data_IF_392031569496
#
_entry.id   IF_392031569496
#
_cell.length_a   1.000
_cell.length_b   1.000
_cell.length_c   1.000
_cell.angle_alpha   90.00
_cell.angle_beta   90.00
_cell.angle_gamma   90.00
#
_symmetry.space_group_name_H-M   'P 1'
#
loop_
_entity.id
_entity.type
_entity.pdbx_description
1 polymer ?
#
# COMPACT_ATOMS: atom_id res chain seq x y z
N UNK A 1 26.05 -0.75 -31.87
CA UNK A 1 26.08 -0.55 -30.93
C UNK A 1 25.13 0.47 -29.91
N UNK A 2 24.06 -0.98 -29.39
CA UNK A 2 23.03 -0.14 -28.72
C UNK A 2 23.01 0.19 -27.08
N UNK A 3 22.87 1.76 -27.20
CA UNK A 3 23.04 2.37 -26.14
C UNK A 3 22.04 2.05 -25.18
N UNK A 4 22.84 1.32 -23.92
CA UNK A 4 22.06 0.96 -23.00
C UNK A 4 21.24 2.08 -22.50
N UNK A 5 19.71 2.21 -22.42
CA UNK A 5 19.41 3.33 -21.63
C UNK A 5 19.37 3.42 -20.33
N UNK A 6 20.41 4.41 -20.32
CA UNK A 6 20.11 4.67 -18.64
C UNK A 6 19.25 4.49 -17.60
N UNK A 7 18.90 2.89 -17.09
CA UNK A 7 17.95 2.47 -16.21
C UNK A 7 18.05 4.13 -14.97
N UNK A 8 17.34 5.50 -15.04
CA UNK A 8 17.39 6.17 -13.78
C UNK A 8 17.33 5.72 -12.61
N UNK A 9 17.34 5.66 -11.38
CA UNK A 9 17.72 5.00 -10.57
C UNK A 9 15.81 5.73 -9.58
N UNK A 10 15.40 4.59 -9.46
CA UNK A 10 13.47 5.13 -8.87
C UNK A 10 14.01 4.85 -7.50
N UNK A 11 13.09 5.73 -7.26
CA UNK A 11 12.67 6.42 -5.59
C UNK A 11 11.74 6.01 -5.15
N UNK A 12 11.61 5.45 -3.89
CA UNK A 12 10.09 5.46 -3.66
C UNK A 12 10.10 6.02 -2.23
N UNK A 13 9.00 6.52 -1.36
CA UNK A 13 8.35 6.45 -0.33
C UNK A 13 6.64 5.46 0.21
N UNK A 14 7.13 4.91 0.65
CA UNK A 14 5.95 4.17 1.40
C UNK A 14 5.24 4.56 2.52
N UNK A 15 3.98 4.94 2.10
CA UNK A 15 2.91 5.53 3.01
C UNK A 15 1.35 4.67 3.79
N UNK A 16 1.79 4.51 4.75
CA UNK A 16 1.56 2.83 5.38
C UNK A 16 0.49 2.58 6.47
N UNK A 17 -0.08 2.11 6.75
CA UNK A 17 -1.39 1.46 8.21
C UNK A 17 -1.35 0.71 8.70
N UNK A 18 0.12 -0.20 8.21
CA UNK A 18 0.42 -1.64 9.38
C UNK A 18 0.12 -2.52 9.38
N UNK A 19 -0.77 -3.01 8.66
CA UNK A 19 -1.37 -4.02 8.64
C UNK A 19 0.00 -5.05 7.51
N UNK A 20 -0.72 -6.84 7.89
CA UNK A 20 0.39 -7.64 7.12
C UNK A 20 0.54 -7.39 5.45
N UNK A 21 -0.31 -6.63 5.05
CA UNK A 21 0.13 -6.85 3.34
C UNK A 21 0.79 -5.58 3.08
N UNK A 22 0.55 -4.38 3.93
CA UNK A 22 1.70 -3.20 4.08
C UNK A 22 3.38 -3.68 4.28
N UNK A 23 3.04 -4.83 5.04
CA UNK A 23 4.40 -5.56 5.76
C UNK A 23 5.12 -6.01 4.14
N UNK A 24 4.12 -6.80 3.51
CA UNK A 24 4.32 -7.56 2.38
C UNK A 24 4.90 -6.45 1.24
N UNK A 25 4.39 -5.15 0.95
CA UNK A 25 4.80 -4.21 0.20
C UNK A 25 6.25 -4.16 0.49
N UNK A 26 6.28 -3.06 1.87
CA UNK A 26 7.68 -3.06 2.50
C UNK A 26 8.75 -3.95 1.50
N UNK A 27 8.09 -5.40 2.14
CA UNK A 27 9.56 -6.02 2.02
C UNK A 27 9.56 -6.57 0.74
N UNK A 28 9.00 -6.09 -0.14
CA UNK A 28 8.86 -6.13 -2.14
C UNK A 28 9.79 -5.45 -2.29
N UNK A 29 9.57 -4.43 -2.00
CA UNK A 29 10.18 -2.69 -2.00
C UNK A 29 11.79 -3.13 -1.45
N UNK A 30 12.13 -3.44 -0.45
CA UNK A 30 13.50 -4.01 0.44
C UNK A 30 14.16 -5.02 -0.46
N UNK A 31 13.57 -6.13 -1.45
CA UNK A 31 14.27 -6.54 -2.12
C UNK A 31 14.40 -6.58 -3.74
N UNK A 32 13.78 -5.40 -3.85
CA UNK A 32 14.03 -4.79 -4.83
C UNK A 32 15.35 -3.85 -5.13
N UNK A 33 15.30 -3.26 -3.81
CA UNK A 33 16.51 -2.46 -4.09
C UNK A 33 17.71 -2.90 -3.53
N UNK A 34 17.96 -4.47 -3.34
CA UNK A 34 18.88 -5.23 -3.35
C UNK A 34 19.75 -4.68 -4.83
N UNK A 35 18.76 -4.77 -6.10
CA UNK A 35 19.48 -5.20 -7.47
C UNK A 35 19.89 -3.06 -8.07
N UNK A 36 19.64 -2.63 -7.17
CA UNK A 36 20.41 -1.16 -7.35
C UNK A 36 19.65 -0.32 -8.44
N UNK A 37 18.60 -0.83 -8.87
CA UNK A 37 17.18 0.30 -9.31
C UNK A 37 16.60 1.02 -8.88
N UNK A 38 16.61 0.49 -7.56
CA UNK A 38 15.43 1.34 -6.65
C UNK A 38 16.13 1.69 -5.24
N UNK A 39 15.68 3.19 -4.64
CA UNK A 39 15.69 3.19 -3.21
C UNK A 39 14.62 3.59 -2.53
N UNK A 40 14.41 3.19 -1.10
CA UNK A 40 13.43 3.28 -0.15
C UNK A 40 13.71 4.51 0.40
N UNK A 41 13.52 5.58 0.23
CA UNK A 41 13.72 6.64 0.96
C UNK A 41 13.19 6.99 2.34
N UNK A 42 12.18 6.74 2.78
CA UNK A 42 11.39 6.45 3.96
C UNK A 42 10.25 5.56 4.08
N UNK A 43 9.97 5.25 4.79
CA UNK A 43 7.53 5.34 5.55
C UNK A 43 7.74 5.89 6.26
N UNK A 44 6.38 6.32 6.19
CA UNK A 44 5.51 7.24 6.73
C UNK A 44 4.24 6.20 6.94
N UNK A 45 3.97 6.83 8.30
CA UNK A 45 2.79 5.92 8.57
C UNK A 45 1.33 7.08 8.78
N UNK A 46 0.42 6.25 8.82
CA UNK A 46 -0.94 6.88 8.91
C UNK A 46 -1.75 5.92 10.22
N UNK A 47 -2.35 6.68 10.99
CA UNK A 47 -3.10 5.77 12.36
C UNK A 47 -4.49 5.98 12.16
N UNK A 48 -5.33 6.61 11.08
CA UNK A 48 -6.76 6.07 10.76
C UNK A 48 -7.31 4.99 10.25
N UNK A 49 -6.09 4.22 9.89
CA UNK A 49 -6.54 3.03 9.11
C UNK A 49 -6.76 1.28 10.10
N UNK A 50 -6.04 0.46 9.59
CA UNK A 50 -5.89 -0.80 10.27
C UNK A 50 -5.17 -0.98 11.70
N UNK A 51 -3.87 0.15 11.98
CA UNK A 51 -4.07 0.34 13.54
C UNK A 51 -3.52 1.78 13.71
N UNK A 52 -3.11 2.09 15.13
CA UNK A 52 -2.53 3.10 15.32
C UNK A 52 -1.43 3.94 14.74
N UNK A 53 -0.98 4.62 14.72
CA UNK A 53 0.13 5.35 14.05
C UNK A 53 1.81 4.61 14.56
N UNK A 54 1.57 4.06 16.12
CA UNK A 54 2.27 3.39 16.90
C UNK A 54 2.51 2.18 16.79
N UNK A 55 1.66 1.48 16.43
CA UNK A 55 1.99 0.28 16.10
C UNK A 55 2.10 -0.12 14.69
N UNK A 56 1.67 0.74 13.49
CA UNK A 56 2.15 0.69 12.64
C UNK A 56 3.79 1.11 12.33
N UNK A 57 4.24 1.79 13.32
CA UNK A 57 5.82 2.07 13.11
C UNK A 57 6.28 0.57 13.47
N UNK A 58 5.91 0.21 14.73
CA UNK A 58 6.33 -1.28 14.97
C UNK A 58 6.54 -2.14 14.13
N UNK A 59 5.37 -2.46 13.84
CA UNK A 59 5.17 -3.53 12.12
C UNK A 59 6.02 -3.03 10.93
N UNK A 60 6.34 -1.61 10.64
CA UNK A 60 7.23 -1.53 9.72
C UNK A 60 8.82 -1.90 10.37
N UNK A 61 9.05 -1.67 11.61
CA UNK A 61 10.14 -1.77 12.33
C UNK A 61 10.53 -2.98 12.47
N UNK A 62 9.70 -4.02 12.90
CA UNK A 62 10.26 -5.21 12.72
C UNK A 62 10.52 -6.09 11.03
N UNK A 63 9.76 -5.28 10.26
CA UNK A 63 10.31 -5.95 8.97
C UNK A 63 11.38 -5.41 8.40
N UNK A 64 12.06 -3.77 8.78
CA UNK A 64 13.12 -3.79 8.70
C UNK A 64 14.11 -4.05 9.11
N UNK A 65 13.94 -4.16 10.63
CA UNK A 65 15.06 -5.34 11.55
C UNK A 65 15.39 -6.35 10.53
N UNK A 66 14.08 -7.15 10.70
CA UNK A 66 14.22 -8.90 9.98
C UNK A 66 15.26 -8.78 8.57
N UNK A 67 14.61 -7.39 7.23
CA UNK A 67 15.81 -7.03 6.44
C UNK A 67 17.18 -6.36 6.69
N UNK A 68 17.65 -6.15 8.02
CA UNK A 68 19.00 -5.45 8.45
C UNK A 68 18.36 -4.01 7.60
N UNK A 69 17.80 -3.46 7.48
CA UNK A 69 17.51 -2.13 6.97
C UNK A 69 16.93 -0.82 8.05
N UNK A 70 17.23 -1.02 9.07
CA UNK A 70 16.89 -0.19 9.94
C UNK A 70 17.31 1.37 9.83
N UNK A 71 18.61 1.49 8.93
CA UNK A 71 18.26 2.71 8.01
C UNK A 71 17.64 3.53 7.22
N UNK A 72 16.23 3.24 6.93
CA UNK A 72 15.42 3.69 6.66
C UNK A 72 14.28 4.30 7.64
N UNK A 73 14.40 5.52 7.51
CA UNK A 73 13.62 6.40 8.35
C UNK A 73 12.34 6.03 8.36
N UNK A 74 11.45 6.40 9.81
CA UNK A 74 10.24 5.87 9.88
C UNK A 74 9.70 7.77 10.20
N UNK A 75 8.53 8.12 9.84
CA UNK A 75 7.75 9.28 10.24
C UNK A 75 6.54 8.84 10.57
N UNK A 76 5.96 9.52 11.85
CA UNK A 76 5.20 9.29 12.41
C UNK A 76 3.85 10.53 11.49
N UNK A 77 3.02 10.31 11.15
CA UNK A 77 1.97 11.14 10.55
C UNK A 77 0.60 11.37 11.31
N UNK A 78 -0.51 11.31 10.01
CA UNK A 78 -2.01 11.65 11.04
C UNK A 78 -2.49 10.78 11.84
N UNK A 79 -2.70 11.07 13.17
CA UNK A 79 -3.17 9.94 13.83
C UNK A 79 -4.36 9.69 13.39
N UNK A 80 -5.08 10.41 13.01
CA UNK A 80 -6.96 10.57 12.69
C UNK A 80 -7.37 11.27 11.43
N UNK A 81 -8.84 10.44 10.83
CA UNK A 81 -9.08 10.72 9.18
C UNK A 81 -9.48 12.89 9.96
N UNK A 82 -9.79 13.60 8.66
CA UNK A 82 -9.33 14.77 8.24
C UNK A 82 -10.59 15.40 9.37
N UNK A 83 -12.18 14.24 9.10
CA UNK A 83 -12.89 14.90 9.83
C UNK A 83 -13.66 14.37 10.68
N UNK A 84 -12.77 12.66 11.21
CA UNK A 84 -13.45 11.55 11.92
C UNK A 84 -14.54 10.95 11.56
N UNK A 85 -14.56 9.78 11.73
CA UNK A 85 -15.62 8.40 11.36
C UNK A 85 -16.98 8.58 12.12
N UNK A 86 -17.71 8.58 10.72
CA UNK A 86 -19.29 9.01 11.43
C UNK A 86 -19.58 7.26 11.84
N UNK A 87 -19.26 6.36 11.28
CA UNK A 87 -19.51 4.50 12.05
C UNK A 87 -18.23 4.44 12.86
N UNK A 88 -18.31 4.34 13.91
CA UNK A 88 -16.82 4.01 15.05
C UNK A 88 -16.74 2.44 15.00
N UNK A 89 -17.53 1.85 14.18
CA UNK A 89 -17.59 0.26 14.75
C UNK A 89 -16.24 -0.43 13.87
N UNK A 90 -14.76 0.17 14.27
CA UNK A 90 -13.76 -0.68 14.04
C UNK A 90 -13.71 -2.37 13.76
N UNK A 91 -13.85 -2.22 12.82
CA UNK A 91 -13.24 -3.96 12.44
C UNK A 91 -11.92 -4.30 12.31
N UNK A 92 -11.15 -4.93 13.45
CA UNK A 92 -9.97 -4.97 13.54
C UNK A 92 -9.68 -6.77 12.71
N UNK A 93 -9.52 -6.59 11.68
CA UNK A 93 -8.97 -7.62 10.39
C UNK A 93 -7.76 -8.11 10.45
N UNK A 94 -6.88 -7.37 11.02
CA UNK A 94 -5.45 -7.45 11.52
C UNK A 94 -5.17 -7.53 12.48
N UNK A 95 -6.21 -7.53 13.50
CA UNK A 95 -5.53 -7.31 15.28
C UNK A 95 -5.53 -6.15 15.08
N UNK A 96 -6.01 -5.93 16.68
CA UNK A 96 -5.13 -4.45 17.13
C UNK A 96 -4.37 -4.34 17.13
N UNK A 97 -3.00 -4.88 17.13
CA UNK A 97 -1.75 -4.36 16.57
C UNK A 97 -1.13 -4.59 15.29
N UNK A 98 -2.60 -4.64 14.09
CA UNK A 98 -2.41 -4.77 12.96
C UNK A 98 -1.63 -6.08 12.58
N UNK A 99 -0.97 -6.81 13.24
CA UNK A 99 0.14 -8.18 13.06
C UNK A 99 -0.77 -9.36 14.20
N UNK A 100 -2.12 -9.11 13.71
CA UNK A 100 -2.91 -10.52 14.67
C UNK A 100 -2.87 -10.85 15.48
N UNK A 101 -2.49 -9.23 16.87
CA UNK A 101 -2.31 -9.74 18.21
C UNK A 101 -1.47 -10.92 18.24
N UNK A 102 -0.16 -11.27 17.98
CA UNK A 102 0.42 -13.01 17.95
C UNK A 102 1.87 -12.80 18.27
N UNK A 103 2.71 -11.71 18.39
CA UNK A 103 3.86 -11.05 18.48
C UNK A 103 3.97 -10.66 19.94
N UNK A 104 5.36 -11.37 20.75
CA UNK A 104 5.37 -10.71 21.72
C UNK A 104 5.20 -9.37 22.10
N UNK A 105 4.68 -8.83 23.29
CA UNK A 105 4.78 -7.61 23.83
C UNK A 105 5.90 -6.93 24.25
N UNK A 106 6.68 -8.18 25.13
CA UNK A 106 7.58 -7.95 25.94
C UNK A 106 8.93 -7.40 25.37
N UNK A 107 9.16 -6.96 23.96
CA UNK A 107 10.21 -6.14 23.52
C UNK A 107 9.41 -4.82 22.57
N UNK A 108 8.87 -3.83 23.73
CA UNK A 108 8.34 -3.03 22.89
C UNK A 108 9.23 -1.70 22.86
N UNK A 109 10.29 -1.83 21.76
CA UNK A 109 11.44 -0.13 21.87
C UNK A 109 10.00 0.61 21.78
N UNK A 110 10.21 1.85 22.76
CA UNK A 110 9.79 3.16 23.20
C UNK A 110 9.93 3.23 21.86
N UNK A 111 8.33 4.05 20.90
CA UNK A 111 8.50 4.10 19.01
C UNK A 111 9.69 5.45 19.32
N UNK A 112 9.64 6.25 19.99
CA UNK A 112 10.82 7.35 20.14
C UNK A 112 11.53 7.51 19.79
N UNK A 113 12.69 5.93 20.15
CA UNK A 113 14.07 6.00 19.76
C UNK A 113 14.10 5.22 18.59
N UNK A 114 12.77 5.18 17.50
CA UNK A 114 13.39 4.80 16.18
C UNK A 114 12.83 5.41 15.46
N UNK A 115 11.63 6.19 15.42
CA UNK A 115 11.01 7.48 14.42
C UNK A 115 11.51 8.63 14.54
N UNK A 116 11.88 9.38 13.24
CA UNK A 116 12.26 10.26 13.32
C UNK A 116 11.03 11.63 14.01
N UNK A 117 11.85 12.78 14.77
CA UNK A 117 10.57 13.74 15.65
C UNK A 117 9.67 14.32 14.49
N UNK A 118 10.38 14.54 13.05
CA UNK A 118 9.48 15.26 11.94
C UNK A 118 8.36 14.60 11.45
N UNK A 119 7.32 15.36 11.45
CA UNK A 119 6.19 14.97 10.75
C UNK A 119 5.67 13.88 9.17
N UNK A 120 5.35 13.24 9.32
CA UNK A 120 5.14 12.06 7.62
C UNK A 120 4.96 13.34 6.20
N UNK A 121 4.04 14.10 6.70
CA UNK A 121 3.67 15.22 5.35
C UNK A 121 4.73 15.94 5.44
N UNK A 122 5.66 16.92 6.21
CA UNK A 122 6.85 17.41 6.42
C UNK A 122 8.10 17.11 5.71
N UNK A 123 8.52 15.70 6.05
CA UNK A 123 9.35 14.63 5.63
C UNK A 123 8.74 14.38 4.18
N UNK A 124 7.84 13.95 3.74
CA UNK A 124 7.38 13.86 2.46
C UNK A 124 8.01 14.70 1.40
N UNK A 125 7.52 16.44 2.06
CA UNK A 125 7.15 17.35 1.13
C UNK A 125 9.33 17.53 0.92
N UNK A 126 10.01 17.44 1.90
CA UNK A 126 11.47 17.88 2.35
C UNK A 126 11.93 16.91 1.10
N UNK A 127 11.65 15.15 1.23
CA UNK A 127 11.86 14.75 0.23
C UNK A 127 11.97 15.08 -1.26
N UNK A 128 10.62 14.71 -1.40
CA UNK A 128 10.21 15.69 -2.69
C UNK A 128 11.27 16.89 -3.16
N UNK A 129 11.46 17.99 -2.65
CA UNK A 129 11.71 19.05 -2.50
C UNK A 129 13.52 18.47 -2.87
N UNK A 130 14.20 18.16 -2.44
CA UNK A 130 15.40 17.59 -2.36
C UNK A 130 15.61 16.84 -3.63
N UNK A 131 14.35 16.00 -4.20
CA UNK A 131 14.22 15.67 -5.44
C UNK A 131 13.26 15.28 -6.29
N UNK A 132 12.83 16.67 -7.11
CA UNK A 132 11.77 17.01 -7.59
C UNK A 132 11.86 16.18 -8.84
N UNK A 133 10.49 15.61 -8.84
CA UNK A 133 9.72 14.91 -10.04
C UNK A 133 10.56 13.75 -9.96
N UNK A 134 11.27 12.88 -8.89
CA UNK A 134 11.93 11.32 -9.38
C UNK A 134 11.32 10.50 -7.73
N UNK A 135 10.60 11.06 -7.23
CA UNK A 135 9.91 10.01 -5.92
C UNK A 135 9.00 9.78 -6.36
N UNK A 136 8.44 8.55 -6.47
CA UNK A 136 7.26 8.01 -6.09
C UNK A 136 6.55 7.98 -4.86
N UNK A 137 5.45 8.08 -4.48
CA UNK A 137 4.68 8.18 -3.49
C UNK A 137 3.97 6.57 -3.24
N UNK A 138 3.84 5.35 -2.54
CA UNK A 138 3.04 4.35 -2.81
C UNK A 138 2.46 4.71 -1.62
N UNK A 139 0.91 5.10 -1.76
CA UNK A 139 0.21 4.96 -0.42
C UNK A 139 -0.68 3.85 -0.64
N UNK A 140 -0.80 2.84 0.15
CA UNK A 140 -1.44 2.24 0.75
C UNK A 140 -2.01 1.44 2.23
N UNK A 141 -2.21 2.97 2.58
CA UNK A 141 -2.97 3.23 3.66
C UNK A 141 -4.33 4.27 3.23
N UNK A 142 -4.71 4.84 4.49
CA UNK A 142 -5.34 6.19 3.81
C UNK A 142 -4.73 7.30 3.80
N UNK A 143 -5.73 8.36 2.64
CA UNK A 143 -4.58 9.16 1.70
C UNK A 143 -4.58 10.71 3.21
N UNK A 144 -4.87 10.67 4.17
CA UNK A 144 -4.80 11.65 4.97
C UNK A 144 -3.29 12.91 4.99
N UNK A 145 -2.26 11.68 5.15
CA UNK A 145 -1.05 12.22 5.05
C UNK A 145 -0.65 13.38 4.04
N UNK A 146 -1.34 12.51 2.50
CA UNK A 146 -1.19 13.59 1.71
C UNK A 146 -2.16 14.27 1.16
N UNK A 147 -3.16 14.54 1.72
CA UNK A 147 -4.64 15.22 1.86
C UNK A 147 -4.10 16.55 2.39
N UNK A 148 -3.31 16.50 3.57
CA UNK A 148 -2.99 17.61 4.61
C UNK A 148 -1.29 18.14 4.38
N UNK A 149 -1.23 17.57 3.30
CA UNK A 149 0.54 17.65 2.65
C UNK A 149 -0.08 18.74 1.36
N UNK A 150 -1.20 18.90 0.63
CA UNK A 150 -2.05 20.04 -0.03
C UNK A 150 -2.59 20.71 0.99
N UNK A 151 -3.21 20.34 2.05
CA UNK A 151 -3.91 21.72 2.76
C UNK A 151 -2.68 22.91 3.28
N UNK A 152 -1.57 22.38 3.28
CA UNK A 152 -0.74 22.66 3.66
C UNK A 152 0.23 23.68 3.15
N UNK A 153 0.68 22.85 1.69
CA UNK A 153 1.69 23.14 0.76
C UNK A 153 1.07 24.03 -0.21
N UNK A 154 -0.36 23.33 -0.77
CA UNK A 154 -1.31 23.41 -2.25
C UNK A 154 -0.44 22.74 -3.15
N UNK A 155 -0.73 23.82 -4.10
CA UNK A 155 -0.24 22.79 -5.53
C UNK A 155 1.41 22.59 -5.63
N UNK A 156 2.48 23.23 -4.71
CA UNK A 156 3.29 22.60 -4.72
C UNK A 156 4.17 21.58 -3.88
N UNK A 157 3.26 21.13 -3.28
CA UNK A 157 3.57 19.60 -2.69
C UNK A 157 3.20 18.86 -3.51
N UNK A 158 2.53 18.95 -4.77
CA UNK A 158 2.21 17.61 -5.94
C UNK A 158 3.24 17.88 -6.88
N UNK A 159 3.42 19.56 -6.79
CA UNK A 159 4.83 19.26 -8.39
C UNK A 159 5.92 19.03 -8.02
N UNK A 160 6.33 18.13 -6.68
CA UNK A 160 7.85 17.86 -6.78
C UNK A 160 7.89 16.31 -6.69
N UNK A 161 6.06 15.88 -6.97
CA UNK A 161 6.24 14.23 -6.43
C UNK A 161 6.12 13.90 -8.11
N UNK A 162 6.79 12.82 -8.34
CA UNK A 162 6.80 11.95 -9.66
C UNK A 162 5.25 11.55 -10.12
N UNK A 163 5.06 10.57 -9.27
CA UNK A 163 3.64 9.73 -9.46
C UNK A 163 3.16 9.01 -8.11
N UNK A 164 2.18 9.30 -7.56
CA UNK A 164 1.04 8.55 -6.86
C UNK A 164 0.85 6.94 -7.46
N UNK A 165 0.78 6.34 -6.73
CA UNK A 165 0.57 4.82 -6.56
C UNK A 165 -0.51 4.62 -5.87
N UNK A 166 -2.08 4.52 -5.45
CA UNK A 166 -2.93 4.38 -4.34
C UNK A 166 -3.10 2.91 -4.51
N UNK A 167 -3.48 1.88 -3.27
CA UNK A 167 -4.42 0.79 -3.08
C UNK A 167 -5.41 1.70 -2.69
N UNK A 168 -6.70 1.25 -3.16
CA UNK A 168 -8.04 2.19 -2.74
C UNK A 168 -9.14 2.35 -3.38
N UNK A 169 -9.99 1.92 -3.11
CA UNK A 169 -11.13 3.24 -3.90
C UNK A 169 -11.71 1.79 -4.57
N UNK A 170 -12.82 2.16 -5.41
CA UNK A 170 -13.35 1.01 -6.57
C UNK A 170 -14.24 1.49 -7.60
N UNK A 171 -14.38 0.73 -8.76
CA UNK A 171 -14.64 1.21 -9.92
C UNK A 171 -15.86 0.44 -10.67
N UNK A 172 -16.13 -0.39 -10.02
CA UNK A 172 -17.71 -0.80 -9.87
C UNK A 172 -18.98 -0.75 -8.84
N UNK A 173 -17.98 -0.19 -7.90
CA UNK A 173 -19.15 0.07 -6.32
C UNK A 173 -18.88 -1.09 -5.36
N UNK A 174 -17.99 -1.88 -6.09
CA UNK A 174 -17.73 -3.24 -4.67
C UNK A 174 -16.88 -2.64 -3.70
N UNK A 175 -17.87 -2.59 -2.36
CA UNK A 175 -17.16 -2.41 -1.23
C UNK A 175 -16.45 -3.58 -0.38
N UNK A 176 -15.47 -2.89 0.45
CA UNK A 176 -14.97 -4.14 1.89
C UNK A 176 -14.80 -3.69 3.03
N UNK A 177 -15.71 -2.32 2.96
CA UNK A 177 -16.07 -1.49 4.35
C UNK A 177 -17.10 -1.43 4.59
N UNK A 178 -17.81 -0.61 3.58
CA UNK A 178 -19.07 -0.64 3.56
C UNK A 178 -19.93 -1.44 2.68
N UNK A 179 -20.90 -1.25 2.04
CA UNK A 179 -21.75 -1.68 1.03
C UNK A 179 -20.58 -1.64 0.15
N UNK A 180 -20.59 0.12 -0.37
CA UNK A 180 -20.14 0.50 -1.67
C UNK A 180 -18.38 1.07 -1.30
N UNK A 181 -17.83 1.34 -0.59
CA UNK A 181 -16.62 1.69 0.07
C UNK A 181 -15.15 0.79 0.04
N UNK A 182 -14.67 0.93 -0.31
CA UNK A 182 -13.19 0.18 -0.19
C UNK A 182 -12.69 1.09 1.18
N UNK A 183 -11.80 0.33 1.75
CA UNK A 183 -10.94 0.15 3.43
C UNK A 183 -10.43 1.84 3.28
N UNK A 184 -9.47 2.24 2.57
CA UNK A 184 -8.64 3.24 2.66
C UNK A 184 -9.26 4.85 2.19
N UNK A 185 -10.20 4.39 1.11
CA UNK A 185 -11.37 5.34 0.95
C UNK A 185 -12.45 5.64 1.94
N UNK A 186 -12.86 4.78 2.61
CA UNK A 186 -13.77 4.65 3.68
C UNK A 186 -13.66 5.40 5.01
N UNK A 187 -12.20 5.05 5.26
CA UNK A 187 -11.25 5.16 6.50
C UNK A 187 -10.79 6.81 6.09
N UNK A 188 -10.74 7.32 5.17
CA UNK A 188 -10.47 9.11 4.99
C UNK A 188 -11.39 9.41 3.76
N UNK A 189 -12.98 9.63 3.87
CA UNK A 189 -13.41 9.87 2.07
C UNK A 189 -12.56 11.60 1.73
N UNK A 190 -13.12 12.15 2.97
CA UNK A 190 -12.36 13.56 2.46
C UNK A 190 -10.73 13.89 1.97
N UNK A 191 -9.88 12.75 3.05
CA UNK A 191 -8.43 13.01 2.32
C UNK A 191 -8.43 12.48 0.58
N UNK A 192 -9.24 11.39 0.37
CA UNK A 192 -9.33 10.55 -1.19
C UNK A 192 -10.00 11.71 -1.92
N UNK A 193 -11.12 12.45 -1.83
CA UNK A 193 -11.66 13.27 -2.43
C UNK A 193 -10.59 14.20 -2.42
N UNK A 194 -10.01 14.77 -1.73
CA UNK A 194 -8.82 15.91 -1.89
C UNK A 194 -7.97 15.77 -2.49
N UNK A 195 -7.22 14.30 -2.48
CA UNK A 195 -6.29 14.01 -3.61
C UNK A 195 -6.38 13.92 -4.99
N UNK A 196 -7.42 13.63 -4.98
CA UNK A 196 -7.94 13.17 -6.69
C UNK A 196 -8.24 14.45 -7.07
N UNK A 197 -8.75 15.31 -6.08
CA UNK A 197 -9.27 16.88 -7.09
C UNK A 197 -8.13 17.53 -7.20
N UNK A 198 -7.15 17.45 -6.31
CA UNK A 198 -5.47 18.42 -6.41
C UNK A 198 -4.66 17.69 -6.39
N UNK A 199 -4.03 16.42 -6.65
CA UNK A 199 -3.09 16.03 -7.25
C UNK A 199 -2.57 16.38 -8.86
N UNK A 200 -1.64 16.78 -9.32
CA UNK A 200 -1.67 16.94 -10.71
C UNK A 200 -0.65 16.36 -11.32
N UNK A 201 0.47 15.42 -10.81
CA UNK A 201 1.26 14.52 -11.02
C UNK A 201 0.66 12.85 -11.62
N UNK A 202 0.96 12.04 -12.22
CA UNK A 202 -0.07 10.65 -12.51
C UNK A 202 -0.22 9.98 -11.32
N UNK A 203 -1.11 9.73 -11.42
CA UNK A 203 -2.12 8.63 -10.60
C UNK A 203 -2.66 7.50 -11.07
N UNK A 204 -1.74 6.30 -10.28
CA UNK A 204 -2.03 4.97 -10.79
C UNK A 204 -2.96 4.65 -9.46
N UNK A 205 -4.07 4.22 -9.64
CA UNK A 205 -4.97 3.21 -8.53
C UNK A 205 -5.36 1.72 -8.71
N UNK A 206 -4.71 0.54 -8.09
CA UNK A 206 -5.07 -0.26 -8.01
C UNK A 206 -6.80 -0.56 -6.75
N UNK A 207 -7.75 -0.62 -7.13
CA UNK A 207 -8.95 -0.45 -6.95
C UNK A 207 -8.90 -1.84 -5.87
N UNK A 208 -10.22 -1.84 -5.08
CA UNK A 208 -10.49 -3.24 -4.63
C UNK A 208 -11.11 -4.38 -5.49
N UNK A 209 -11.68 -4.30 -6.75
CA UNK A 209 -12.37 -5.35 -7.46
C UNK A 209 -10.95 -6.14 -7.83
N UNK A 210 -9.81 -5.76 -8.45
CA UNK A 210 -8.42 -6.81 -8.90
C UNK A 210 -8.17 -7.59 -8.04
N UNK A 211 -8.65 -7.19 -6.71
CA UNK A 211 -8.16 -8.17 -5.25
C UNK A 211 -9.39 -9.25 -4.99
N UNK A 212 -10.51 -9.25 -5.55
CA UNK A 212 -11.41 -9.84 -5.21
C UNK A 212 -11.03 -11.37 -5.55
N UNK A 213 -11.41 -12.54 -4.85
CA UNK A 213 -10.89 -14.01 -5.28
C UNK A 213 -11.74 -14.48 -6.85
N UNK A 214 -12.74 -13.16 -7.21
CA UNK A 214 -12.83 -13.86 -8.69
C UNK A 214 -11.85 -13.13 -9.32
N UNK A 215 -10.73 -12.17 -9.06
CA UNK A 215 -9.62 -12.10 -10.66
C UNK A 215 -8.96 -12.14 -9.47
N UNK A 216 -8.05 -12.29 -8.49
CA UNK A 216 -7.15 -12.49 -8.20
C UNK A 216 -6.79 -13.92 -6.42
N UNK A 217 -6.68 -15.14 -7.20
CA UNK A 217 -6.97 -16.29 -6.17
C UNK A 217 -5.80 -17.08 -5.93
N UNK A 218 -5.62 -16.41 -5.43
CA UNK A 218 -3.59 -17.10 -4.36
C UNK A 218 -4.88 -17.62 -2.99
N UNK A 219 -4.36 -19.29 -2.96
CA UNK A 219 -5.16 -19.86 -1.76
C UNK A 219 -4.42 -19.55 -0.80
N UNK A 220 -4.91 -19.13 0.49
CA UNK A 220 -4.01 -19.37 1.66
C UNK A 220 -3.44 -20.70 2.15
N UNK A 221 -4.26 -21.75 1.76
CA UNK A 221 -3.49 -23.51 1.38
C UNK A 221 -1.81 -23.03 1.06
N UNK A 222 -1.95 -22.16 -0.46
CA UNK A 222 -0.60 -21.94 -1.18
C UNK A 222 0.34 -21.39 -0.42
N UNK A 223 -0.13 -20.39 0.66
CA UNK A 223 0.72 -19.53 1.20
C UNK A 223 1.03 -19.90 2.59
N UNK A 224 0.29 -20.38 3.29
CA UNK A 224 0.96 -20.66 4.41
C UNK A 224 1.27 -21.92 4.80
N UNK A 225 1.16 -23.01 3.69
CA UNK A 225 1.50 -24.71 3.44
C UNK A 225 2.35 -24.90 2.60
N UNK A 226 2.01 -24.52 1.04
CA UNK A 226 2.90 -24.87 0.39
C UNK A 226 4.02 -24.34 -0.17
N UNK A 227 4.34 -22.99 -0.23
CA UNK A 227 4.93 -22.04 0.22
C UNK A 227 5.64 -21.83 1.33
N UNK A 228 4.91 -22.67 2.79
CA UNK A 228 5.46 -22.02 3.72
C UNK A 228 6.37 -23.40 3.97
N UNK A 229 6.27 -24.69 3.69
CA UNK A 229 7.50 -25.17 3.47
C UNK A 229 8.42 -24.97 3.30
N UNK A 230 8.23 -25.16 1.94
CA UNK A 230 9.32 -24.14 1.04
C UNK A 230 10.65 -23.39 2.13
N UNK A 231 9.68 -22.17 2.73
CA UNK A 231 10.65 -21.17 3.87
C UNK A 231 10.99 -21.81 5.03
N UNK A 232 10.45 -22.94 5.46
CA UNK A 232 10.76 -23.46 6.42
C UNK A 232 12.57 -24.33 6.31
N UNK A 233 12.65 -24.08 5.32
CA UNK A 233 14.54 -24.27 4.71
C UNK A 233 15.27 -23.41 4.61
N UNK A 234 14.92 -22.48 4.11
CA UNK A 234 15.50 -21.21 3.61
C UNK A 234 15.80 -20.26 4.85
N UNK A 235 15.11 -20.20 6.15
CA UNK A 235 14.59 -19.38 6.80
C UNK A 235 15.00 -17.91 6.92
N UNK A 236 14.09 -16.78 6.14
CA UNK A 236 13.89 -15.84 6.13
C UNK A 236 12.99 -15.13 6.99
N UNK A 237 13.76 -14.56 7.74
CA UNK A 237 12.92 -13.48 9.42
C UNK A 237 11.82 -12.72 8.68
N UNK A 238 11.70 -12.16 7.66
CA UNK A 238 10.75 -11.33 7.77
C UNK A 238 9.49 -11.97 6.91
N UNK A 239 9.92 -13.59 6.23
CA UNK A 239 8.63 -13.98 5.80
C UNK A 239 8.10 -15.06 7.22
N UNK A 240 9.11 -15.50 8.02
CA UNK A 240 8.70 -16.34 8.90
C UNK A 240 8.12 -15.64 9.97
N UNK A 241 7.98 -14.27 10.01
CA UNK A 241 7.24 -13.07 10.65
C UNK A 241 6.02 -12.84 10.35
N UNK A 242 6.02 -12.58 8.91
CA UNK A 242 4.18 -12.60 8.25
C UNK A 242 3.75 -14.10 8.21
N UNK A 243 4.32 -15.26 8.05
CA UNK A 243 3.82 -16.46 7.93
C UNK A 243 3.12 -16.27 9.50
N UNK A 244 3.54 -16.06 10.89
CA UNK A 244 2.99 -16.33 12.00
C UNK A 244 1.78 -15.62 12.09
N UNK A 245 1.92 -14.12 11.68
CA UNK A 245 1.05 -13.30 11.29
C UNK A 245 0.18 -13.53 10.51
N UNK A 246 0.04 -14.16 9.60
CA UNK A 246 -0.85 -14.39 8.92
C UNK A 246 -1.73 -15.46 9.01
N UNK A 247 -1.01 -16.67 10.08
CA UNK A 247 -1.27 -17.61 10.73
C UNK A 247 -2.59 -17.12 11.45
N UNK A 248 -2.12 -16.43 12.19
CA UNK A 248 -3.10 -15.74 13.41
C UNK A 248 -4.27 -15.11 12.69
N UNK A 249 -4.58 -14.68 11.86
CA UNK A 249 -5.43 -13.42 10.91
C UNK A 249 -6.74 -14.40 10.31
N UNK A 250 -5.49 -15.36 9.15
CA UNK A 250 -6.78 -16.53 8.15
C UNK A 250 -7.22 -17.29 8.52
N UNK A 251 -6.50 -18.60 9.89
CA UNK A 251 -7.10 -19.44 10.40
C UNK A 251 -8.02 -19.77 10.53
N UNK A 252 -8.44 -18.57 11.80
CA UNK A 252 -10.24 -18.44 12.10
C UNK A 252 -11.15 -17.95 11.10
N UNK A 253 -10.88 -17.44 10.25
CA UNK A 253 -11.62 -16.92 8.87
C UNK A 253 -12.01 -18.12 8.33
N UNK A 254 -11.04 -19.31 7.76
CA UNK A 254 -11.50 -20.19 6.99
C UNK A 254 -12.61 -21.28 7.45
N UNK A 255 -13.16 -21.35 8.58
CA UNK A 255 -14.59 -21.50 9.08
C UNK A 255 -15.47 -20.74 8.23
N UNK A 256 -15.30 -19.57 8.06
CA UNK A 256 -16.71 -18.97 7.57
C UNK A 256 -16.41 -18.86 6.05
N UNK A 257 -15.64 -19.53 5.26
CA UNK A 257 -14.65 -19.76 3.78
C UNK A 257 -14.02 -18.94 3.25
N UNK A 258 -13.09 -17.74 4.24
CA UNK A 258 -12.43 -17.16 3.64
C UNK A 258 -11.06 -18.26 3.57
N UNK A 259 -11.07 -18.44 2.43
CA UNK A 259 -9.94 -19.36 2.08
C UNK A 259 -8.65 -18.62 0.67
N UNK A 260 -8.58 -16.92 0.25
CA UNK A 260 -8.28 -16.60 -0.37
C UNK A 260 -7.26 -15.69 0.55
N UNK A 261 -5.79 -15.78 -0.01
CA UNK A 261 -4.97 -14.71 0.60
C UNK A 261 -4.86 -13.37 -0.40
N UNK A 262 -4.63 -12.09 0.21
CA UNK A 262 -4.84 -11.35 -0.71
C UNK A 262 -4.44 -9.93 -0.27
N UNK A 263 -3.10 -10.03 -0.57
CA UNK A 263 -1.94 -8.90 0.84
C UNK A 263 -2.00 -7.81 -0.86
N UNK A 264 -2.84 -7.33 -0.68
CA UNK A 264 -3.74 -6.24 -1.37
C UNK A 264 -2.62 -4.86 -1.66
N UNK A 265 -1.88 -4.56 -0.92
CA UNK A 265 -0.53 -3.65 -0.95
C UNK A 265 0.39 -3.94 -1.78
N UNK A 266 0.83 -5.62 -1.44
CA UNK A 266 2.46 -5.57 -2.16
C UNK A 266 1.76 -6.09 -3.80
N UNK A 267 -0.03 -5.64 -3.63
CA UNK A 267 -0.24 -6.44 -5.60
C UNK A 267 -0.11 -4.73 -6.01
N UNK A 268 -0.08 -3.69 -5.15
CA UNK A 268 0.40 -2.24 -6.13
C UNK A 268 1.71 -1.76 -5.98
N UNK A 269 2.83 -2.29 -5.17
CA UNK A 269 4.06 -2.82 -5.07
C UNK A 269 4.10 -3.28 -6.96
N UNK A 270 3.91 -4.76 -6.82
CA UNK A 270 3.85 -5.32 -8.36
C UNK A 270 3.27 -4.75 -9.37
N UNK A 271 1.85 -3.79 -9.27
CA UNK A 271 1.99 -2.94 -10.63
C UNK A 271 3.42 -1.78 -10.78
N UNK A 272 3.74 -1.29 -9.73
CA UNK A 272 5.16 -0.71 -9.72
C UNK A 272 5.83 -1.21 -10.25
N UNK A 273 6.59 -2.36 -9.76
CA UNK A 273 7.87 -3.06 -10.14
C UNK A 273 8.18 -3.65 -11.54
N UNK A 274 6.49 -4.31 -11.70
CA UNK A 274 6.59 -5.48 -12.52
C UNK A 274 5.18 -5.11 -13.77
N UNK A 275 5.28 -3.65 -14.11
CA UNK A 275 3.80 -3.58 -14.54
C UNK A 275 3.69 -4.23 -15.88
N UNK A 276 4.83 -3.91 -16.83
CA UNK A 276 4.33 -5.11 -18.00
C UNK A 276 4.20 -6.51 -18.14
N UNK A 277 4.78 -7.14 -17.01
CA UNK A 277 4.23 -8.48 -16.64
C UNK A 277 3.28 -8.40 -16.21
N UNK A 278 2.91 -8.00 -14.76
CA UNK A 278 1.90 -8.38 -13.99
C UNK A 278 0.33 -7.11 -14.43
N UNK A 279 0.81 -6.33 -14.60
CA UNK A 279 -0.62 -5.99 -15.33
C UNK A 279 -1.70 -6.18 -16.81
N UNK A 280 -3.08 -6.75 -16.31
CA UNK A 280 -3.57 -7.26 -17.70
C UNK A 280 -4.08 -6.60 -18.27
N UNK A 281 -4.88 -5.73 -17.42
CA UNK A 281 -5.72 -4.43 -17.97
C UNK A 281 -5.76 -3.62 -16.96
N UNK A 282 -5.54 -2.59 -17.74
CA UNK A 282 -6.04 -0.82 -17.23
C UNK A 282 -6.72 0.53 -18.04
N UNK A 283 -7.34 0.69 -17.28
CA UNK A 283 -7.98 1.84 -18.34
C UNK A 283 -7.80 3.54 -17.62
N UNK A 284 -8.04 4.81 -18.34
CA UNK A 284 -7.68 5.93 -17.47
C UNK A 284 -9.06 6.72 -17.53
N UNK A 285 -9.80 7.43 -16.69
CA UNK A 285 -11.07 7.76 -16.37
C UNK A 285 -10.98 8.81 -15.38
N UNK A 286 -11.85 9.91 -15.42
CA UNK A 286 -11.88 11.05 -14.34
C UNK A 286 -12.73 9.79 -13.28
N UNK A 287 -12.34 10.42 -12.03
CA UNK A 287 -12.67 10.10 -10.45
C UNK A 287 -12.73 11.14 -9.52
N UNK A 288 -13.82 10.71 -8.57
CA UNK A 288 -14.26 11.39 -8.20
C UNK A 288 -14.27 10.68 -6.61
N UNK A 289 -14.63 10.93 -5.69
CA UNK A 289 -15.61 10.12 -4.15
C UNK A 289 -16.45 11.04 -3.59
N UNK A 290 -17.76 9.91 -3.68
CA UNK A 290 -18.52 10.61 -2.77
C UNK A 290 -18.82 10.86 -1.34
N UNK A 291 -18.90 11.77 -0.61
CA UNK A 291 -18.52 12.29 0.41
C UNK A 291 -20.25 12.69 1.52
N UNK A 292 -20.99 11.76 1.04
CA UNK A 292 -22.35 12.79 1.44
C UNK A 292 -23.43 12.04 0.72
N UNK A 293 -23.47 10.70 0.06
CA UNK A 293 -24.39 9.56 0.02
C UNK A 293 -24.36 8.97 1.50
N UNK A 294 -25.72 8.67 1.66
CA UNK A 294 -26.11 7.70 2.91
C UNK A 294 -25.66 6.30 2.44
N UNK A 295 -25.88 5.81 1.45
CA UNK A 295 -24.94 4.55 0.96
C UNK A 295 -23.61 4.43 0.37
N UNK A 296 -23.42 5.59 -0.24
CA UNK A 296 -21.82 5.62 -1.16
C UNK A 296 -20.79 6.50 -0.87
N UNK A 297 -21.22 7.06 0.29
CA UNK A 297 -20.03 8.12 1.43
C UNK A 297 -18.65 7.35 1.17
N UNK A 298 -17.19 7.50 0.34
CA UNK A 298 -16.13 6.78 0.18
C UNK A 298 -16.21 6.08 -0.75
N UNK A 299 -17.40 5.89 -1.47
CA UNK A 299 -17.35 5.73 -3.03
C UNK A 299 -16.35 6.10 -4.03
N UNK A 300 -16.04 5.88 -4.61
CA UNK A 300 -14.79 6.04 -6.00
C UNK A 300 -16.15 6.12 -7.06
N UNK A 301 -16.09 7.31 -7.46
CA UNK A 301 -17.02 7.46 -8.78
C UNK A 301 -16.36 8.32 -10.08
N UNK A 302 -16.74 7.02 -10.84
CA UNK A 302 -16.03 7.58 -12.42
C UNK A 302 -16.98 8.32 -13.30
N UNK A 303 -16.45 8.92 -14.03
CA UNK A 303 -17.27 9.54 -15.06
C UNK A 303 -17.09 8.43 -16.07
N UNK A 304 -18.09 7.90 -16.23
CA UNK A 304 -18.71 6.76 -17.24
C UNK A 304 -19.49 7.36 -18.85
N UNK A 305 -19.86 8.35 -18.52
CA UNK A 305 -20.09 9.54 -19.59
C UNK A 305 -19.35 10.12 -20.86
N UNK A 306 -17.66 10.02 -20.11
CA UNK A 306 -16.99 10.52 -20.82
C UNK A 306 -16.44 11.97 -21.29
N UNK A 307 -17.07 12.72 -20.26
CA UNK A 307 -17.30 14.13 -20.32
C UNK A 307 -16.06 14.45 -20.27
N UNK A 308 -14.64 14.41 -21.13
CA UNK A 308 -13.50 14.87 -20.59
C UNK A 308 -13.28 16.16 -21.15
N UNK A 309 -13.77 16.92 -21.73
CA UNK A 309 -13.77 18.22 -21.80
C UNK A 309 -14.15 18.77 -20.64
N UNK A 310 -14.88 18.64 -19.20
CA UNK A 310 -15.88 19.48 -18.59
C UNK A 310 -14.64 18.62 -17.20
N UNK A 311 -14.56 17.28 -17.70
CA UNK A 311 -13.62 16.17 -16.09
C UNK A 311 -12.57 15.48 -17.03
N UNK A 312 -11.30 16.09 -16.59
CA UNK A 312 -10.30 15.77 -17.67
C UNK A 312 -10.00 14.43 -17.08
N UNK A 313 -9.69 13.02 -17.73
CA UNK A 313 -8.73 12.14 -16.82
C UNK A 313 -7.59 12.54 -16.04
N UNK A 314 -7.89 12.10 -14.15
CA UNK A 314 -7.13 12.30 -13.63
C UNK A 314 -6.14 10.93 -13.03
N UNK A 315 -7.23 9.45 -13.66
CA UNK A 315 -6.48 8.25 -12.76
C UNK A 315 -5.86 7.24 -14.04
N UNK A 316 -5.04 6.80 -13.38
CA UNK A 316 -5.30 5.34 -14.10
C UNK A 316 -5.72 4.38 -13.35
N UNK A 317 -6.85 3.40 -13.67
CA UNK A 317 -7.09 2.29 -12.55
C UNK A 317 -6.36 0.80 -13.12
N UNK A 318 -6.05 0.03 -12.10
CA UNK A 318 -5.50 -0.97 -12.60
C UNK A 318 -7.30 -2.35 -12.58
N UNK A 319 -6.91 -2.97 -13.56
CA UNK A 319 -9.07 -3.55 -13.45
C UNK A 319 -8.46 -5.11 -13.77
N UNK A 320 -7.24 -5.40 -13.47
CA UNK A 320 -6.88 -6.99 -13.83
C UNK A 320 -5.09 -6.98 -13.67
N UNK A 321 -4.63 -7.97 -12.59
CA UNK A 321 -3.50 -8.20 -12.72
C UNK A 321 -3.28 -10.17 -12.82
N UNK A 322 -1.76 -10.18 -13.02
CA UNK A 322 -1.77 -12.12 -12.84
C UNK A 322 -1.28 -12.36 -11.74
N UNK A 323 -1.96 -13.44 -11.13
CA UNK A 323 -1.78 -14.13 -9.71
C UNK A 323 -0.89 -15.03 -9.85
N UNK A 324 -0.64 -16.00 -11.00
CA UNK A 324 0.20 -16.86 -10.95
C UNK A 324 1.53 -16.10 -11.12
N UNK A 325 1.79 -14.97 -12.00
CA UNK A 325 2.30 -14.10 -11.72
C UNK A 325 3.34 -13.83 -10.81
N UNK A 326 2.69 -13.09 -9.75
CA UNK A 326 2.30 -12.74 -8.33
C UNK A 326 3.23 -14.02 -7.53
N UNK A 327 2.38 -15.47 -7.80
CA UNK A 327 3.46 -16.50 -6.93
C UNK A 327 5.35 -16.20 -7.20
N UNK A 328 5.27 -16.12 -8.55
CA UNK A 328 6.72 -15.83 -8.77
C UNK A 328 7.10 -14.50 -8.42
N UNK A 329 6.56 -13.80 -7.66
CA UNK A 329 6.95 -12.18 -7.36
C UNK A 329 7.63 -12.93 -5.40
N UNK A 330 6.42 -13.55 -5.49
CA UNK A 330 6.64 -13.98 -3.84
C UNK A 330 7.86 -14.98 -3.65
N UNK A 331 7.93 -15.90 -4.67
CA UNK A 331 9.31 -16.86 -4.89
C UNK A 331 10.22 -15.86 -4.91
N UNK A 332 10.32 -15.15 -5.57
CA UNK A 332 11.82 -14.30 -5.84
C UNK A 332 11.98 -13.71 -4.49
N UNK A 333 11.07 -13.09 -3.94
CA UNK A 333 11.45 -11.86 -3.03
C UNK A 333 11.85 -12.89 -1.55
N UNK A 334 11.81 -14.08 -1.36
CA UNK A 334 11.88 -15.66 -0.66
C UNK A 334 13.50 -15.86 -1.01
N UNK A 335 14.07 -15.92 -2.10
CA UNK A 335 15.13 -16.19 -2.92
C UNK A 335 15.06 -17.40 -3.51
N UNK A 336 13.86 -17.68 -3.59
CA UNK A 336 13.65 -19.44 -4.35
C UNK A 336 13.43 -19.57 -6.38
N UNK A 337 13.33 -17.98 -6.19
CA UNK A 337 13.46 -17.68 -7.84
C UNK A 337 14.92 -16.57 -8.03
N UNK A 338 15.23 -16.30 -8.88
CA UNK A 338 16.29 -15.61 -9.47
C UNK A 338 16.05 -14.78 -11.03
N UNK A 339 14.62 -14.74 -10.96
CA UNK A 339 14.15 -14.83 -12.92
C UNK A 339 14.58 -12.93 -12.63
N UNK A 340 14.38 -12.37 -11.58
CA UNK A 340 13.99 -10.86 -11.71
C UNK A 340 15.17 -9.92 -11.41
N UNK A 341 15.97 -10.48 -11.36
CA UNK A 341 17.03 -9.59 -10.49
C UNK A 341 17.80 -8.53 -11.46
N UNK A 342 17.32 -8.51 -12.58
CA UNK A 342 17.71 -7.80 -13.57
C UNK A 342 16.55 -6.48 -13.90
N UNK A 343 15.46 -6.87 -13.34
CA UNK A 343 14.39 -5.77 -13.33
C UNK A 343 14.39 -4.81 -12.74
#
# INVERSE_FOLDING_TARGET
MCTAANQSQRFAILDCDGGSDDAWALLLLLHAEKFGHLQVLAVTTTGCGNTTCDNAARNMRRILTACSREDIPIYLGAVDPLVGNINADKKYFHGRDGFGDCLDADNCENVSSFVQPQHAVTAIRELCEKRPQQITIIAVGPLTNLALGFAMYGEQFGQNIKDVYIMGGNYQGVGNSSRSAEFNFHSDPEAAHAVLLKCRCPITILPWEPCTKERFNISVNWRLEEFGKQMAAIKHNAIDILTRVEYAQWMPLQQYGFDNWNPCDALLVAVWLFEKEFVKKSSTWHATVDLTGTHTRGQMVLDHLKECEKFPENVRIIELADDEFFKHIIEWVAGLNNAFDSK
#
